data_IF_782507600152
#
_entry.id   IF_782507600152
#
_cell.length_a   1.000
_cell.length_b   1.000
_cell.length_c   1.000
_cell.angle_alpha   90.00
_cell.angle_beta   90.00
_cell.angle_gamma   90.00
#
_symmetry.space_group_name_H-M   'P 1'
#
loop_
_entity.id
_entity.type
_entity.pdbx_description
1 polymer ?
#
# COMPACT_ATOMS: atom_id res chain seq x y z
N UNK A 1 9.79 10.82 -18.05
CA UNK A 1 11.07 10.15 -17.79
C UNK A 1 10.07 8.55 -18.15
N UNK A 2 10.44 7.63 -18.62
CA UNK A 2 9.79 6.33 -19.10
C UNK A 2 11.25 5.61 -18.90
N UNK A 3 10.93 4.32 -18.02
CA UNK A 3 12.09 3.25 -17.71
C UNK A 3 11.23 1.79 -18.37
N UNK A 4 11.83 1.44 -18.91
CA UNK A 4 12.10 -0.19 -19.13
C UNK A 4 13.19 -1.22 -18.26
N UNK A 5 12.02 -2.07 -17.92
CA UNK A 5 13.22 -3.29 -17.42
C UNK A 5 12.50 -4.57 -18.00
N UNK A 6 13.74 -5.51 -18.20
CA UNK A 6 13.55 -6.46 -19.26
C UNK A 6 14.35 -7.56 -18.27
N UNK A 7 13.91 -8.38 -18.10
CA UNK A 7 14.79 -9.50 -17.18
C UNK A 7 15.76 -8.71 -16.16
N UNK A 8 15.69 -7.91 -15.29
CA UNK A 8 16.67 -7.45 -14.88
C UNK A 8 15.98 -7.14 -13.65
N UNK A 9 17.42 -6.98 -12.56
CA UNK A 9 17.45 -6.46 -11.26
C UNK A 9 17.89 -4.73 -11.02
N UNK A 10 17.04 -4.02 -10.02
CA UNK A 10 16.88 -2.95 -9.73
C UNK A 10 17.29 -2.37 -7.98
N UNK A 11 18.59 -1.55 -7.42
CA UNK A 11 17.91 -1.25 -6.24
C UNK A 11 16.82 -0.43 -6.24
N UNK A 12 16.67 0.25 -6.69
CA UNK A 12 15.76 1.54 -6.53
C UNK A 12 15.00 1.86 -8.22
N UNK A 13 14.32 2.01 -8.38
CA UNK A 13 13.67 2.88 -9.81
C UNK A 13 12.38 3.86 -9.18
N UNK A 14 13.18 5.07 -10.28
CA UNK A 14 12.19 6.26 -9.90
C UNK A 14 12.03 6.61 -11.76
N UNK A 15 10.49 6.44 -11.92
CA UNK A 15 9.98 7.03 -13.26
C UNK A 15 8.82 7.63 -13.51
N UNK A 16 8.14 8.65 -14.24
CA UNK A 16 7.49 8.58 -14.97
C UNK A 16 6.05 7.16 -15.28
N UNK A 17 6.49 6.42 -15.96
CA UNK A 17 5.99 5.43 -16.41
C UNK A 17 7.20 4.74 -16.55
N UNK A 18 6.61 2.99 -16.03
CA UNK A 18 7.58 2.27 -15.56
C UNK A 18 7.00 1.04 -16.74
N UNK A 19 7.89 0.31 -17.67
CA UNK A 19 7.39 -1.04 -18.13
C UNK A 19 8.34 -2.23 -17.63
N UNK A 20 7.78 -3.09 -16.97
CA UNK A 20 8.66 -4.03 -16.39
C UNK A 20 8.45 -5.66 -16.84
N UNK A 21 8.89 -6.12 -17.12
CA UNK A 21 8.77 -7.96 -17.83
C UNK A 21 9.69 -8.69 -16.54
N UNK A 22 9.42 -9.32 -16.04
CA UNK A 22 10.24 -10.41 -15.01
C UNK A 22 11.35 -9.41 -14.32
N UNK A 23 10.98 -8.45 -13.74
CA UNK A 23 12.09 -7.64 -13.46
C UNK A 23 11.59 -7.78 -11.22
N UNK A 24 13.08 -7.70 -10.88
CA UNK A 24 13.34 -7.72 -9.45
C UNK A 24 13.77 -6.16 -9.08
N UNK A 25 13.06 -5.32 -8.07
CA UNK A 25 13.04 -4.15 -7.85
C UNK A 25 13.37 -4.03 -6.06
N UNK A 26 14.03 -3.62 -5.35
CA UNK A 26 14.17 -3.05 -4.24
C UNK A 26 12.99 -2.40 -3.89
N UNK A 27 12.50 -0.96 -4.83
CA UNK A 27 11.93 0.49 -4.32
C UNK A 27 11.63 0.28 -5.83
N UNK A 28 10.15 0.81 -5.85
CA UNK A 28 9.66 1.22 -7.08
C UNK A 28 8.77 2.68 -6.77
N UNK A 29 9.18 3.68 -7.05
CA UNK A 29 8.42 4.88 -7.40
C UNK A 29 7.93 5.57 -8.67
N UNK A 30 5.94 4.97 -8.99
CA UNK A 30 6.10 5.60 -10.26
C UNK A 30 4.85 6.13 -10.73
N UNK A 31 4.89 6.70 -11.62
CA UNK A 31 3.21 7.31 -12.07
C UNK A 31 2.18 6.31 -12.61
N UNK A 32 2.72 5.65 -13.33
CA UNK A 32 1.68 4.58 -14.51
C UNK A 32 3.49 3.56 -13.75
N UNK A 33 2.79 2.07 -14.02
CA UNK A 33 3.54 0.78 -14.12
C UNK A 33 2.79 -0.19 -14.31
N UNK A 34 3.23 -0.50 -15.59
CA UNK A 34 2.59 -1.91 -16.10
C UNK A 34 3.97 -3.02 -16.28
N UNK A 35 3.66 -4.12 -15.68
CA UNK A 35 4.21 -5.61 -15.96
C UNK A 35 4.06 -6.46 -15.76
N UNK A 36 4.59 -7.41 -16.39
CA UNK A 36 3.85 -9.15 -16.52
C UNK A 36 3.73 -9.70 -14.70
N UNK A 37 5.24 -9.92 -14.57
CA UNK A 37 5.61 -10.06 -12.97
C UNK A 37 6.95 -8.61 -12.51
N UNK A 38 6.24 -8.32 -11.49
CA UNK A 38 6.92 -7.72 -10.32
C UNK A 38 7.39 -8.43 -9.44
N UNK A 39 8.57 -8.45 -8.36
CA UNK A 39 8.64 -9.04 -7.47
C UNK A 39 9.82 -7.55 -6.80
N UNK A 40 8.89 -7.11 -5.92
CA UNK A 40 9.62 -5.93 -4.92
C UNK A 40 9.36 -6.26 -3.83
N UNK A 41 10.40 -4.92 -2.86
CA UNK A 41 10.27 -4.77 -1.37
C UNK A 41 9.22 -4.16 -1.55
N UNK A 42 8.76 -2.86 -2.14
CA UNK A 42 8.04 -1.80 -1.63
C UNK A 42 8.11 -1.13 -3.39
N UNK A 43 6.38 -1.08 -3.87
CA UNK A 43 5.88 -0.16 -4.88
C UNK A 43 4.90 0.92 -4.20
N UNK A 44 5.15 2.12 -4.97
CA UNK A 44 4.85 3.31 -4.85
C UNK A 44 4.02 3.74 -6.48
N UNK A 45 2.80 3.85 -6.46
CA UNK A 45 2.38 4.13 -7.85
C UNK A 45 1.40 4.66 -8.07
N UNK A 46 0.54 5.38 -8.91
CA UNK A 46 -0.36 6.24 -9.08
C UNK A 46 -1.30 5.16 -9.38
N UNK A 47 -1.21 4.51 -10.52
CA UNK A 47 -1.70 3.31 -11.61
C UNK A 47 -0.73 2.34 -11.59
N UNK A 48 -0.97 0.99 -10.91
CA UNK A 48 -0.47 0.04 -11.14
C UNK A 48 -1.17 -1.16 -11.78
N UNK A 49 -0.70 -1.54 -13.01
CA UNK A 49 -1.08 -2.80 -13.82
C UNK A 49 -0.22 -3.68 -14.03
N UNK A 50 -0.68 -5.00 -13.73
CA UNK A 50 0.54 -5.95 -14.03
C UNK A 50 -0.35 -7.73 -13.83
N UNK A 51 0.39 -8.48 -14.26
CA UNK A 51 -0.69 -9.85 -14.02
C UNK A 51 -0.05 -10.48 -12.85
N UNK A 52 1.00 -10.54 -11.94
CA UNK A 52 1.18 -10.82 -11.10
C UNK A 52 2.52 -10.04 -10.40
N UNK A 53 1.68 -9.81 -9.18
CA UNK A 53 2.41 -9.08 -8.21
C UNK A 53 3.09 -9.33 -7.54
N UNK A 54 4.27 -9.48 -6.90
CA UNK A 54 4.67 -9.66 -5.24
C UNK A 54 5.69 -8.38 -4.46
N UNK A 55 4.61 -8.02 -3.71
CA UNK A 55 5.53 -6.95 -2.97
C UNK A 55 5.27 -6.90 -1.92
N UNK A 56 5.98 -6.34 -0.95
CA UNK A 56 6.32 -6.17 0.78
C UNK A 56 5.18 -5.12 1.15
N UNK A 57 5.45 -4.23 0.22
CA UNK A 57 4.80 -3.29 0.58
C UNK A 57 3.85 -2.44 -0.79
N UNK A 58 2.45 -2.72 -0.83
CA UNK A 58 1.96 -1.55 -1.90
C UNK A 58 1.24 -0.14 -1.49
N UNK A 59 1.66 1.00 -1.99
CA UNK A 59 1.29 1.98 -2.42
C UNK A 59 0.63 2.55 -3.70
N UNK A 60 -0.64 1.92 -3.69
CA UNK A 60 -1.29 2.18 -5.32
C UNK A 60 -2.70 2.73 -5.14
N UNK A 61 -2.79 3.84 -5.70
CA UNK A 61 -4.33 4.58 -5.79
C UNK A 61 -5.29 3.50 -6.69
N UNK A 62 -4.96 2.73 -8.04
CA UNK A 62 -5.76 2.26 -8.63
C UNK A 62 -4.87 0.72 -9.34
N UNK A 63 -5.15 -0.51 -8.67
CA UNK A 63 -4.11 -1.50 -8.81
C UNK A 63 -5.28 -2.73 -9.71
N UNK A 64 -4.72 -3.19 -10.59
CA UNK A 64 -5.01 -3.93 -11.49
C UNK A 64 -4.36 -5.28 -11.68
N UNK A 65 -4.23 -6.66 -11.16
CA UNK A 65 -4.08 -7.83 -11.27
C UNK A 65 -4.19 -8.90 -10.05
N UNK A 66 -3.33 -9.56 -9.87
CA UNK A 66 -2.65 -10.58 -9.16
C UNK A 66 -1.87 -9.94 -7.94
N UNK A 67 -2.47 -9.75 -6.79
CA UNK A 67 -1.61 -9.06 -5.98
C UNK A 67 -1.27 -9.59 -4.61
N UNK A 68 0.25 -10.11 -4.59
CA UNK A 68 0.56 -10.64 -3.52
C UNK A 68 1.25 -10.10 -2.37
N UNK A 69 0.84 -9.55 -1.38
CA UNK A 69 1.31 -8.42 -0.84
C UNK A 69 1.65 -9.13 0.85
N UNK A 70 2.66 -8.60 1.16
CA UNK A 70 3.09 -9.19 2.59
C UNK A 70 2.43 -8.77 3.71
N UNK A 71 2.19 -7.44 3.30
CA UNK A 71 1.03 -6.20 4.15
C UNK A 71 0.03 -6.13 3.55
N UNK A 72 -0.91 -6.48 3.09
CA UNK A 72 -2.02 -6.36 2.29
C UNK A 72 -2.62 -4.81 3.00
N UNK A 73 -3.59 -4.43 1.98
CA UNK A 73 -4.71 -3.37 2.17
C UNK A 73 -5.08 -3.33 3.26
N UNK A 74 -6.15 -4.28 3.06
CA UNK A 74 -6.88 -4.69 4.21
C UNK A 74 -6.50 -5.08 5.47
N UNK A 75 -5.26 -5.24 5.59
CA UNK A 75 -4.43 -5.21 6.98
C UNK A 75 -4.10 -3.81 7.51
N UNK A 76 -3.89 -2.85 6.66
CA UNK A 76 -3.96 -1.42 6.75
C UNK A 76 -5.07 -1.02 7.15
N UNK A 77 -6.03 -1.35 6.36
CA UNK A 77 -7.02 -0.27 6.81
C UNK A 77 -7.18 -1.01 8.00
N UNK A 78 -7.23 -2.28 8.23
CA UNK A 78 -8.19 -3.14 9.85
C UNK A 78 -7.57 -2.18 10.97
N UNK A 79 -5.75 -2.02 10.82
CA UNK A 79 -4.99 -1.38 11.72
C UNK A 79 -5.30 0.15 12.17
N UNK A 80 -5.76 0.64 11.00
CA UNK A 80 -5.87 2.16 11.03
C UNK A 80 -7.66 1.90 11.46
N UNK A 81 -8.79 1.35 11.33
CA UNK A 81 -9.89 1.50 11.54
C UNK A 81 -10.31 1.28 13.08
N UNK A 82 -9.83 0.22 13.87
CA UNK A 82 -8.91 -0.37 14.59
C UNK A 82 -8.63 0.62 15.85
N UNK A 83 -7.74 1.76 15.33
CA UNK A 83 -6.97 2.68 16.25
C UNK A 83 -8.10 3.53 16.23
N UNK A 84 -8.85 3.96 15.06
CA UNK A 84 -9.50 5.01 15.21
C UNK A 84 -10.92 4.66 16.04
N UNK A 85 -11.07 3.76 15.44
CA UNK A 85 -12.53 2.78 17.02
C UNK A 85 -11.95 3.13 17.84
N UNK A 86 -10.96 2.91 19.35
CA UNK A 86 -10.18 2.59 20.49
C UNK A 86 -10.39 3.71 20.92
N UNK A 87 -10.11 5.12 19.93
CA UNK A 87 -9.99 6.75 20.56
C UNK A 87 -11.18 7.30 20.71
N UNK A 88 -12.29 6.65 19.58
CA UNK A 88 -13.36 6.94 19.99
C UNK A 88 -14.36 6.44 21.17
N UNK A 89 -14.46 5.08 21.11
CA UNK A 89 -14.77 4.30 22.32
C UNK A 89 -13.87 5.06 23.61
N UNK A 90 -13.26 5.04 24.11
CA UNK A 90 -12.69 6.12 25.47
C UNK A 90 -13.36 7.50 25.41
N UNK A 91 -13.12 8.28 24.38
CA UNK A 91 -13.92 9.40 24.46
C UNK A 91 -15.49 8.97 24.95
N UNK A 92 -16.13 7.97 24.23
CA UNK A 92 -17.52 7.88 25.04
C UNK A 92 -17.28 7.19 26.08
N UNK A 93 -16.69 6.54 26.74
CA UNK A 93 -16.56 5.74 27.91
C UNK A 93 -16.11 7.40 28.82
N UNK A 94 -15.38 8.18 28.82
CA UNK A 94 -14.97 9.04 29.41
C UNK A 94 -15.84 10.21 29.73
N UNK A 95 -16.84 10.50 28.78
CA UNK A 95 -18.24 11.42 28.72
C UNK A 95 -19.30 10.89 29.55
N UNK A 96 -19.99 9.58 29.11
CA UNK A 96 -20.50 8.92 29.93
C UNK A 96 -19.94 9.47 31.45
N UNK A 97 -19.02 8.60 31.77
CA UNK A 97 -18.46 8.62 33.27
C UNK A 97 -18.83 10.39 34.25
N UNK A 98 -18.53 11.26 33.04
CA UNK A 98 -18.33 12.57 33.57
C UNK A 98 -19.90 12.85 33.90
N UNK A 99 -20.81 12.44 32.74
CA UNK A 99 -22.63 13.03 33.03
C UNK A 99 -22.37 12.12 33.93
N UNK A 100 -22.36 10.76 34.91
CA UNK A 100 -22.71 10.45 35.77
C UNK A 100 -22.26 11.09 36.94
N UNK A 101 -20.98 11.46 36.84
CA UNK A 101 -20.29 12.37 37.81
C UNK A 101 -20.90 13.45 38.19
N UNK A 102 -21.12 14.18 37.67
CA UNK A 102 -21.96 15.80 37.47
C UNK A 102 -23.41 15.71 37.49
N UNK A 103 -23.64 14.32 37.89
CA UNK A 103 -25.06 14.32 38.03
C UNK A 103 -25.66 13.98 39.83
N UNK A 104 -24.76 13.82 40.33
CA UNK A 104 -24.87 13.91 42.07
C UNK A 104 -24.10 14.68 42.36
#
# INVERSE_FOLDING_TARGET
SAAYLEDAAAGIVQAGSLEAQDAAMGVVMAGEVRANTINSGVVAARELKGDEIHTGLLFAVNVRGDVHSTISPLVGLAIGAGFAATIVAARVVFAVVRHRLAGR
#
